data_IF_221015296708
#
_entry.id   IF_221015296708
#
_cell.length_a   1.000
_cell.length_b   1.000
_cell.length_c   1.000
_cell.angle_alpha   90.00
_cell.angle_beta   90.00
_cell.angle_gamma   90.00
#
_symmetry.space_group_name_H-M   'P 1'
#
loop_
_entity.id
_entity.type
_entity.pdbx_description
1 polymer ?
#
# COMPACT_ATOMS: atom_id res chain seq x y z
N UNK A 1 -17.96 14.98 44.39
CA UNK A 1 -17.68 15.04 42.76
C UNK A 1 -18.49 16.54 42.35
N UNK A 2 -18.53 17.46 43.28
CA UNK A 2 -18.49 18.98 43.16
C UNK A 2 -16.86 19.77 43.43
N UNK A 3 -16.43 18.97 43.91
CA UNK A 3 -14.80 19.24 44.93
C UNK A 3 -13.68 19.40 43.40
N UNK A 4 -13.84 18.58 42.96
CA UNK A 4 -12.97 18.05 41.98
C UNK A 4 -13.15 19.12 40.64
N UNK A 5 -14.72 19.42 40.67
CA UNK A 5 -14.77 20.72 39.46
C UNK A 5 -14.74 21.81 39.86
N UNK A 6 -14.68 21.96 40.96
CA UNK A 6 -14.64 23.22 41.60
C UNK A 6 -13.18 24.15 41.72
N UNK A 7 -12.64 22.98 42.44
CA UNK A 7 -10.67 23.05 42.07
C UNK A 7 -10.52 22.88 40.30
N UNK A 8 -10.96 22.29 39.49
CA UNK A 8 -10.52 22.71 37.60
C UNK A 8 -10.45 24.12 37.47
N UNK A 9 -12.12 24.12 38.44
CA UNK A 9 -12.54 26.04 37.82
C UNK A 9 -11.64 26.84 38.22
N UNK A 10 -11.31 26.53 39.28
CA UNK A 10 -10.26 27.53 40.32
C UNK A 10 -9.02 27.79 39.85
N UNK A 11 -8.29 26.20 39.81
CA UNK A 11 -7.13 26.48 38.20
C UNK A 11 -7.15 26.97 37.48
N UNK A 12 -8.23 26.52 36.36
CA UNK A 12 -8.40 27.77 35.38
C UNK A 12 -8.38 29.15 35.29
N UNK A 13 -9.48 29.39 36.51
CA UNK A 13 -9.08 31.22 36.80
C UNK A 13 -8.26 32.07 36.80
N UNK A 14 -7.21 31.02 37.45
CA UNK A 14 -5.90 31.39 38.16
C UNK A 14 -4.67 31.45 36.76
N UNK A 15 -5.42 30.74 36.19
CA UNK A 15 -4.18 30.17 35.18
C UNK A 15 -4.54 31.65 33.94
N UNK A 16 -6.06 32.20 34.18
CA UNK A 16 -6.16 32.88 33.01
C UNK A 16 -5.96 34.48 33.12
N UNK A 17 -5.47 34.76 34.56
CA UNK A 17 -5.28 36.32 35.19
C UNK A 17 -3.62 36.77 35.12
N UNK A 18 -2.78 35.93 34.99
CA UNK A 18 -2.00 36.03 34.47
C UNK A 18 -0.86 36.24 33.04
N UNK A 19 -0.43 37.46 32.93
CA UNK A 19 0.02 37.21 31.63
C UNK A 19 1.04 36.59 30.87
N UNK A 20 1.89 35.68 31.86
CA UNK A 20 2.93 34.73 31.56
C UNK A 20 2.56 33.68 31.39
N UNK A 21 1.62 32.71 32.30
CA UNK A 21 0.80 31.95 32.06
C UNK A 21 -0.14 32.10 31.07
N UNK A 22 -0.60 33.00 30.81
CA UNK A 22 -1.09 32.97 29.27
C UNK A 22 -0.26 32.23 28.11
N UNK A 23 0.59 33.02 28.17
CA UNK A 23 1.48 32.90 27.45
C UNK A 23 2.39 31.55 26.80
N UNK A 24 2.65 31.06 27.98
CA UNK A 24 2.82 29.71 28.45
C UNK A 24 1.77 28.82 27.96
N UNK A 25 0.34 29.15 28.11
CA UNK A 25 -0.76 27.98 27.81
C UNK A 25 -0.99 28.53 26.40
N UNK A 26 -1.01 29.67 25.82
CA UNK A 26 -1.18 30.27 24.20
C UNK A 26 0.06 29.71 23.59
N UNK A 27 1.26 29.39 23.50
CA UNK A 27 2.63 29.11 22.79
C UNK A 27 2.99 27.60 22.88
N UNK A 28 2.74 26.68 24.41
CA UNK A 28 3.02 25.34 24.95
C UNK A 28 1.99 24.80 24.74
N UNK A 29 0.95 24.85 25.42
CA UNK A 29 -0.34 23.82 26.01
C UNK A 29 -1.18 23.78 24.63
N UNK A 30 -1.76 25.42 24.15
CA UNK A 30 -2.40 24.77 22.87
C UNK A 30 -1.27 24.02 21.87
N UNK A 31 -0.38 24.50 21.24
CA UNK A 31 0.40 23.16 19.92
C UNK A 31 0.32 22.05 20.47
N UNK A 32 0.89 21.62 21.80
CA UNK A 32 0.39 20.54 22.66
C UNK A 32 -0.67 19.42 22.33
N UNK A 33 -2.12 20.65 22.76
CA UNK A 33 -3.00 20.13 22.44
C UNK A 33 -3.71 19.96 20.91
N UNK A 34 -3.22 20.54 20.08
CA UNK A 34 -3.72 20.46 18.55
C UNK A 34 -2.68 19.68 18.04
N UNK A 35 -1.24 19.30 18.55
CA UNK A 35 -0.84 18.02 18.48
C UNK A 35 -1.28 16.58 18.77
N UNK A 36 -1.79 16.86 20.14
CA UNK A 36 -2.76 15.77 20.70
C UNK A 36 -4.04 15.60 20.08
N UNK A 37 -4.73 16.60 19.39
CA UNK A 37 -6.09 16.31 18.56
C UNK A 37 -5.92 16.27 17.42
N UNK A 38 -4.79 16.02 16.40
CA UNK A 38 -4.44 15.42 15.39
C UNK A 38 -4.20 14.31 15.63
N UNK A 39 -3.69 13.16 16.67
CA UNK A 39 -3.58 11.72 17.61
C UNK A 39 -5.26 11.46 17.62
N UNK A 40 -6.13 12.26 17.98
CA UNK A 40 -7.09 11.93 18.30
C UNK A 40 -7.96 10.79 16.64
N UNK A 41 -9.23 10.47 17.17
CA UNK A 41 -9.72 9.16 16.18
C UNK A 41 -10.29 9.93 14.98
N UNK A 42 -10.90 11.18 14.96
CA UNK A 42 -11.56 11.49 14.05
C UNK A 42 -10.58 11.51 13.19
N UNK A 43 -8.96 12.40 13.38
CA UNK A 43 -8.15 12.87 12.53
C UNK A 43 -7.10 12.08 12.07
N UNK A 44 -7.02 11.29 12.68
CA UNK A 44 -6.03 9.91 12.90
C UNK A 44 -4.86 10.11 11.24
N UNK A 45 -4.55 11.16 11.41
CA UNK A 45 -3.44 11.36 9.77
C UNK A 45 -2.31 9.85 9.49
N UNK A 46 -2.45 9.70 10.55
CA UNK A 46 -1.20 8.18 10.65
C UNK A 46 -2.48 7.32 9.47
N UNK A 47 -3.51 7.10 9.76
CA UNK A 47 -4.75 5.88 8.78
C UNK A 47 -4.44 6.37 7.61
N UNK A 48 -5.05 7.99 7.62
CA UNK A 48 -5.67 8.29 6.43
C UNK A 48 -4.37 8.28 5.11
N UNK A 49 -2.95 8.80 6.19
CA UNK A 49 -1.67 7.86 5.41
C UNK A 49 -1.70 6.51 4.45
N UNK A 50 -1.75 6.20 5.63
CA UNK A 50 -2.17 4.47 5.63
C UNK A 50 -2.88 4.26 4.46
N UNK A 51 -4.16 4.30 4.87
CA UNK A 51 -5.30 4.26 3.60
C UNK A 51 -5.25 4.73 1.86
N UNK A 52 -4.42 5.48 2.19
CA UNK A 52 -4.47 5.87 1.04
C UNK A 52 -4.36 5.06 -0.34
N UNK A 53 -5.13 5.43 -1.00
CA UNK A 53 -4.90 4.03 -2.77
C UNK A 53 -5.16 2.74 -2.32
N UNK A 54 -5.71 2.57 -0.97
CA UNK A 54 -6.32 1.12 -1.14
C UNK A 54 -7.71 1.30 -1.58
N UNK A 55 -8.41 0.27 -2.66
CA UNK A 55 -9.61 0.62 -2.65
C UNK A 55 -10.17 -0.88 -2.14
N UNK A 56 -11.41 -0.97 -1.85
CA UNK A 56 -12.27 -1.72 -1.55
C UNK A 56 -12.87 -2.57 -2.92
N UNK A 57 -12.82 -4.03 -2.56
CA UNK A 57 -12.99 -4.97 -3.11
C UNK A 57 -14.42 -5.71 -3.17
N UNK A 58 -15.35 -6.04 -4.08
CA UNK A 58 -16.73 -6.65 -3.35
C UNK A 58 -17.37 -5.89 -4.69
N UNK A 59 -18.91 -6.37 -4.53
CA UNK A 59 -20.27 -5.74 -5.15
C UNK A 59 -19.95 -4.31 -5.65
N UNK A 60 -19.64 -4.16 -6.73
CA UNK A 60 -19.47 -2.97 -7.84
C UNK A 60 -17.75 -2.86 -8.08
N UNK A 61 -17.30 -3.00 -7.70
CA UNK A 61 -15.91 -3.21 -8.00
C UNK A 61 -14.83 -4.32 -7.60
N UNK A 62 -14.59 -5.10 -8.83
CA UNK A 62 -13.86 -6.76 -8.25
C UNK A 62 -12.30 -6.54 -9.21
N UNK A 63 -11.94 -5.15 -9.33
CA UNK A 63 -10.18 -4.80 -9.82
C UNK A 63 -9.75 -3.61 -9.13
N UNK A 64 -8.10 -3.85 -8.82
CA UNK A 64 -7.49 -2.34 -9.15
C UNK A 64 -6.51 -2.79 -10.23
N UNK A 65 -5.97 -1.73 -10.79
CA UNK A 65 -5.45 -1.38 -12.42
C UNK A 65 -4.15 -0.19 -12.02
N UNK A 66 -3.11 -0.45 -12.41
CA UNK A 66 -2.02 0.64 -12.44
C UNK A 66 -2.23 1.47 -13.36
N UNK A 67 -1.76 2.45 -13.95
CA UNK A 67 -2.02 3.46 -15.20
C UNK A 67 -1.65 3.19 -16.08
N UNK A 68 -0.31 1.73 -16.37
CA UNK A 68 -0.20 1.07 -17.38
C UNK A 68 -1.05 0.35 -17.72
N UNK A 69 -1.98 -0.28 -17.20
CA UNK A 69 -3.25 -1.02 -17.50
C UNK A 69 -3.24 -2.65 -16.84
N UNK A 70 -2.23 -2.93 -16.13
CA UNK A 70 -1.84 -4.16 -15.91
C UNK A 70 -2.92 -4.33 -14.68
N UNK A 71 -3.47 -5.04 -13.87
CA UNK A 71 -4.72 -5.00 -13.63
C UNK A 71 -4.69 -6.38 -12.55
N UNK A 72 -4.93 -6.24 -11.22
CA UNK A 72 -5.37 -7.54 -10.51
C UNK A 72 -6.75 -7.51 -10.07
N UNK A 73 -7.19 -8.62 -10.40
CA UNK A 73 -9.21 -8.87 -10.52
C UNK A 73 -9.31 -9.87 -9.62
N UNK A 74 -9.95 -9.94 -8.46
CA UNK A 74 -10.59 -10.72 -7.70
C UNK A 74 -11.84 -11.19 -8.12
N UNK A 75 -12.12 -12.64 -8.68
CA UNK A 75 -13.55 -12.98 -8.78
C UNK A 75 -14.08 -13.37 -7.36
N UNK A 76 -15.48 -12.80 -7.65
CA UNK A 76 -16.59 -13.07 -6.32
C UNK A 76 -16.32 -14.40 -5.98
N UNK A 77 -16.12 -15.50 -6.41
CA UNK A 77 -16.03 -17.02 -5.84
C UNK A 77 -14.68 -16.82 -4.62
N UNK A 78 -13.68 -15.88 -5.24
CA UNK A 78 -12.36 -15.96 -4.21
C UNK A 78 -12.74 -14.97 -3.20
N UNK A 79 -13.93 -14.40 -2.60
CA UNK A 79 -13.71 -13.41 -2.01
C UNK A 79 -14.41 -13.97 -0.50
N UNK A 80 -13.34 -13.90 0.63
CA UNK A 80 -14.05 -15.01 1.94
C UNK A 80 -14.64 -13.62 3.09
N UNK A 81 -14.36 -12.69 2.89
CA UNK A 81 -14.58 -11.60 3.33
C UNK A 81 -14.75 -9.55 2.75
N UNK A 82 -14.32 -9.34 3.98
CA UNK A 82 -13.91 -7.78 3.04
C UNK A 82 -12.37 -7.56 3.10
N UNK A 83 -12.00 -7.25 1.79
CA UNK A 83 -10.45 -7.12 1.27
C UNK A 83 -10.30 -5.57 0.82
N UNK A 84 -9.48 -4.77 0.87
CA UNK A 84 -9.14 -3.56 0.31
C UNK A 84 -7.63 -4.17 -0.41
N UNK A 85 -7.46 -3.44 -1.60
CA UNK A 85 -6.34 -4.18 -2.73
C UNK A 85 -5.74 -2.35 -3.22
N UNK A 86 -4.33 -1.86 -3.28
CA UNK A 86 -3.71 -1.08 -3.79
C UNK A 86 -2.72 -1.48 -4.67
N UNK A 87 -2.57 -1.44 -6.04
CA UNK A 87 -1.83 -1.65 -6.85
C UNK A 87 -1.16 -0.30 -6.88
N UNK A 88 0.57 -0.62 -7.28
CA UNK A 88 1.28 0.84 -7.24
C UNK A 88 2.57 -0.45 -8.39
N UNK A 89 3.40 0.53 -9.57
CA UNK A 89 4.47 0.36 -9.86
C UNK A 89 5.11 0.88 -9.45
N UNK A 90 6.73 0.44 -9.31
CA UNK A 90 8.03 1.40 -8.53
C UNK A 90 8.75 1.13 -10.57
N UNK A 91 8.92 1.87 -10.95
CA UNK A 91 9.73 1.99 -12.75
C UNK A 91 11.23 1.46 -12.68
N UNK A 92 11.13 0.46 -13.73
CA UNK A 92 12.30 -0.83 -13.92
C UNK A 92 13.44 -0.26 -13.18
N UNK A 93 13.96 1.06 -14.19
CA UNK A 93 14.80 1.68 -13.29
C UNK A 93 15.42 1.91 -12.68
N UNK A 94 14.41 2.49 -11.64
CA UNK A 94 14.50 3.10 -10.21
C UNK A 94 14.81 1.95 -9.12
N UNK A 95 14.11 0.65 -9.68
CA UNK A 95 13.94 -0.95 -8.80
C UNK A 95 15.40 -1.23 -8.83
N UNK A 96 15.79 -1.32 -10.23
CA UNK A 96 17.11 -1.82 -10.91
C UNK A 96 18.90 -1.07 -9.98
N UNK A 97 18.40 0.15 -9.83
CA UNK A 97 19.44 1.19 -9.48
C UNK A 97 19.56 1.45 -7.97
N UNK A 98 18.14 0.80 -7.31
CA UNK A 98 18.05 0.29 -6.16
C UNK A 98 17.53 2.10 -5.34
N UNK A 99 17.22 3.00 -6.26
CA UNK A 99 16.38 4.23 -5.43
C UNK A 99 15.59 3.89 -5.01
N UNK A 100 14.73 2.96 -4.91
CA UNK A 100 13.01 2.77 -4.75
C UNK A 100 13.28 2.11 -3.20
N UNK A 101 14.29 1.71 -2.67
CA UNK A 101 14.95 2.00 -1.11
C UNK A 101 15.37 0.80 -0.64
N UNK A 102 15.84 0.24 0.29
CA UNK A 102 16.80 -0.26 1.09
C UNK A 102 15.96 -2.27 0.80
N UNK A 103 14.83 -1.83 0.99
CA UNK A 103 14.24 -3.31 0.91
C UNK A 103 14.26 -4.02 0.00
N UNK A 104 13.66 -3.17 -1.21
CA UNK A 104 13.91 -3.55 -2.70
C UNK A 104 14.89 -3.35 -3.39
N UNK A 105 16.40 -2.51 -3.09
CA UNK A 105 17.42 -3.21 -3.29
C UNK A 105 18.24 -4.61 -3.06
N UNK A 106 17.57 -5.31 -2.37
CA UNK A 106 17.64 -6.61 -1.99
C UNK A 106 17.04 -7.69 -3.25
N UNK A 107 15.62 -7.16 -2.89
CA UNK A 107 14.79 -7.84 -4.26
C UNK A 107 15.37 -7.73 -5.54
N UNK A 108 16.07 -6.49 -5.92
CA UNK A 108 17.18 -6.18 -6.77
C UNK A 108 18.55 -7.09 -7.38
N UNK A 109 19.14 -7.44 -6.31
CA UNK A 109 20.22 -7.85 -5.92
C UNK A 109 19.93 -9.80 -6.35
N UNK A 110 18.98 -10.08 -5.90
CA UNK A 110 18.64 -11.30 -6.02
C UNK A 110 17.64 -11.78 -7.09
N UNK A 111 17.76 -11.14 -7.81
CA UNK A 111 16.93 -11.32 -9.15
C UNK A 111 17.80 -12.79 -10.01
N UNK A 112 17.50 -14.05 -10.45
CA UNK A 112 18.56 -15.02 -10.82
C UNK A 112 19.22 -14.41 -12.01
N UNK A 113 20.79 -14.37 -12.14
CA UNK A 113 21.35 -14.36 -13.49
C UNK A 113 20.89 -15.24 -14.98
N UNK A 114 20.37 -15.79 -14.78
CA UNK A 114 19.58 -16.22 -16.17
C UNK A 114 17.51 -15.72 -16.63
N UNK A 115 17.74 -14.54 -15.60
CA UNK A 115 16.43 -14.00 -15.70
C UNK A 115 16.68 -12.53 -16.08
N UNK A 116 16.11 -11.88 -16.78
CA UNK A 116 16.06 -10.59 -17.09
C UNK A 116 14.87 -10.08 -16.75
N UNK A 117 14.79 -8.35 -16.39
CA UNK A 117 13.26 -7.97 -15.75
C UNK A 117 12.94 -7.00 -16.95
N UNK A 118 11.83 -7.06 -17.39
CA UNK A 118 10.73 -6.38 -18.25
C UNK A 118 10.36 -5.11 -18.05
N UNK A 119 9.18 -5.45 -16.95
CA UNK A 119 8.47 -4.75 -17.05
C UNK A 119 9.21 -3.99 -15.36
N UNK A 120 8.08 -2.85 -15.15
CA UNK A 120 8.06 -2.45 -13.92
C UNK A 120 8.00 -3.41 -12.63
N UNK A 121 8.51 -3.59 -11.09
CA UNK A 121 8.42 -3.84 -10.11
C UNK A 121 6.31 -3.30 -9.78
N UNK A 122 5.74 -4.49 -9.86
CA UNK A 122 4.14 -4.31 -9.01
C UNK A 122 4.22 -4.90 -7.85
N UNK A 123 3.75 -3.43 -7.35
CA UNK A 123 3.33 -4.30 -5.77
C UNK A 123 2.16 -3.85 -5.20
N UNK A 124 1.60 -4.84 -4.41
CA UNK A 124 0.38 -5.21 -3.99
C UNK A 124 0.33 -5.26 -2.65
N UNK A 125 -0.49 -3.72 -1.91
CA UNK A 125 -0.92 -4.04 -0.86
C UNK A 125 -2.30 -4.81 -0.69
N UNK A 126 -2.51 -5.07 0.23
CA UNK A 126 -3.42 -6.15 1.08
C UNK A 126 -4.17 -5.79 2.15
N UNK A 127 -5.47 -5.70 2.58
CA UNK A 127 -5.89 -5.41 3.94
C UNK A 127 -7.09 -6.40 3.85
N UNK A 128 -7.28 -6.92 5.14
CA UNK A 128 -8.51 -7.58 5.26
C UNK A 128 -8.21 -9.15 5.10
N UNK A 129 -9.17 -10.13 4.94
CA UNK A 129 -9.14 -11.66 4.39
C UNK A 129 -8.10 -11.46 3.22
N UNK A 130 -7.34 -12.68 3.29
CA UNK A 130 -7.06 -12.98 2.18
C UNK A 130 -7.94 -13.87 0.94
N UNK A 131 -7.70 -13.22 -0.29
CA UNK A 131 -8.47 -14.08 -0.66
C UNK A 131 -8.20 -15.07 -1.50
N UNK A 132 -8.98 -15.95 -1.73
CA UNK A 132 -8.92 -17.77 -2.35
C UNK A 132 -8.23 -17.68 -3.56
N UNK A 133 -8.79 -16.53 -4.56
CA UNK A 133 -8.31 -16.66 -6.02
C UNK A 133 -8.34 -15.48 -6.55
N UNK A 134 -6.95 -15.55 -7.34
CA UNK A 134 -7.06 -13.65 -7.75
C UNK A 134 -6.51 -14.28 -9.15
N UNK A 135 -6.96 -13.17 -10.10
CA UNK A 135 -6.34 -13.19 -11.57
C UNK A 135 -5.35 -11.92 -11.91
N UNK A 136 -4.64 -11.80 -12.16
CA UNK A 136 -3.13 -11.16 -12.39
C UNK A 136 -3.04 -11.03 -13.78
N UNK A 137 -3.37 -9.67 -14.52
CA UNK A 137 -2.62 -9.32 -16.43
C UNK A 137 -2.11 -8.51 -16.12
N UNK A 138 -0.83 -8.86 -16.60
CA UNK A 138 -0.04 -7.67 -16.90
C UNK A 138 0.56 -7.77 -18.18
N UNK A 139 0.60 -6.10 -18.27
CA UNK A 139 0.93 -5.78 -20.33
C UNK A 139 1.95 -6.18 -20.45
N UNK A 140 2.32 -6.67 -21.35
CA UNK A 140 3.44 -6.94 -21.94
C UNK A 140 4.36 -5.63 -22.84
N UNK A 141 5.71 -5.37 -22.19
CA UNK A 141 5.84 -4.27 -22.36
C UNK A 141 6.82 -4.16 -24.07
N UNK A 142 6.67 -2.94 -24.89
CA UNK A 142 7.10 -3.23 -26.20
C UNK A 142 8.57 -3.58 -25.90
N UNK A 143 9.55 -3.69 -25.54
CA UNK A 143 10.81 -4.15 -25.57
C UNK A 143 10.95 -5.52 -24.80
N UNK A 144 9.70 -6.24 -24.82
CA UNK A 144 10.01 -7.40 -24.05
C UNK A 144 9.86 -8.99 -25.10
N UNK A 145 10.28 -8.63 -26.17
CA UNK A 145 10.06 -9.72 -27.21
C UNK A 145 11.77 -10.75 -26.87
N UNK A 146 11.37 -12.23 -27.37
CA UNK A 146 10.47 -12.80 -27.79
C UNK A 146 9.41 -13.54 -26.48
N UNK A 147 8.64 -13.23 -26.83
CA UNK A 147 7.45 -13.79 -26.27
C UNK A 147 6.99 -14.71 -25.32
N UNK A 148 7.93 -16.00 -26.07
CA UNK A 148 7.50 -17.18 -25.54
C UNK A 148 8.42 -17.41 -24.38
N UNK A 149 9.70 -16.53 -24.42
CA UNK A 149 10.23 -16.36 -22.82
C UNK A 149 10.07 -16.04 -21.89
N UNK A 150 8.83 -14.89 -22.35
CA UNK A 150 8.43 -14.72 -20.95
C UNK A 150 7.33 -14.87 -19.93
N UNK A 151 7.68 -14.47 -18.25
CA UNK A 151 6.92 -15.60 -17.53
C UNK A 151 6.87 -14.64 -16.13
N UNK A 152 6.20 -14.45 -15.18
CA UNK A 152 5.61 -13.74 -14.04
C UNK A 152 6.57 -14.10 -12.95
N UNK A 153 7.50 -13.76 -11.72
CA UNK A 153 7.83 -14.04 -10.95
C UNK A 153 7.48 -12.95 -9.63
N UNK A 154 7.43 -13.41 -8.89
CA UNK A 154 7.08 -13.07 -7.42
C UNK A 154 8.01 -13.25 -6.38
N UNK A 155 8.75 -11.59 -5.47
CA UNK A 155 9.44 -11.57 -4.66
C UNK A 155 9.08 -11.78 -3.41
N UNK A 156 9.61 -13.07 -2.55
CA UNK A 156 8.96 -13.33 -1.46
C UNK A 156 9.50 -12.95 0.02
N UNK A 157 10.45 -11.97 -0.66
CA UNK A 157 11.05 -11.72 0.78
C UNK A 157 12.59 -11.97 0.43
N UNK A 158 12.71 -12.75 0.28
CA UNK A 158 14.00 -13.58 0.36
C UNK A 158 14.38 -14.41 -1.13
N UNK A 159 13.71 -14.59 -2.13
CA UNK A 159 13.66 -14.99 -3.53
C UNK A 159 12.96 -14.86 -4.39
N UNK A 160 13.12 -14.85 -5.39
CA UNK A 160 12.25 -14.82 -6.56
C UNK A 160 11.43 -16.06 -6.94
N UNK A 161 10.13 -16.23 -6.49
CA UNK A 161 9.82 -17.12 -7.31
C UNK A 161 9.06 -17.26 -8.53
N UNK A 162 8.36 -18.25 -9.81
CA UNK A 162 7.82 -18.41 -10.81
C UNK A 162 6.35 -18.26 -10.48
N UNK A 163 5.66 -17.63 -11.22
CA UNK A 163 3.91 -17.75 -10.85
C UNK A 163 3.37 -18.48 -12.12
N UNK A 164 2.59 -19.48 -11.99
CA UNK A 164 1.95 -19.90 -13.20
C UNK A 164 1.43 -19.08 -14.05
N UNK A 165 1.83 -18.79 -15.01
CA UNK A 165 1.19 -17.82 -15.95
C UNK A 165 0.95 -18.27 -17.54
N UNK A 166 0.69 -17.67 -18.44
CA UNK A 166 0.66 -17.59 -19.87
C UNK A 166 0.54 -16.38 -20.73
N UNK A 167 1.07 -16.46 -21.91
CA UNK A 167 0.74 -15.14 -23.17
C UNK A 167 -0.68 -15.21 -23.21
N UNK A 168 -1.44 -14.16 -23.61
CA UNK A 168 -2.43 -13.80 -24.50
C UNK A 168 -1.98 -13.08 -25.38
N UNK A 169 -1.45 -13.42 -26.76
CA UNK A 169 -1.17 -12.45 -27.35
C UNK A 169 -2.39 -11.20 -28.31
N UNK A 170 -3.36 -11.66 -28.04
CA UNK A 170 -4.60 -11.16 -28.41
C UNK A 170 -4.40 -9.59 -27.81
N UNK A 171 -4.65 -9.75 -26.18
CA UNK A 171 -4.43 -8.73 -25.53
C UNK A 171 -2.99 -8.24 -25.19
N UNK A 172 -2.04 -8.44 -25.47
CA UNK A 172 -0.45 -8.23 -25.34
C UNK A 172 -0.21 -8.12 -23.61
N UNK A 173 -0.92 -9.34 -23.09
CA UNK A 173 -0.43 -9.20 -21.63
C UNK A 173 -0.12 -11.00 -21.04
N UNK A 174 0.24 -10.99 -20.33
CA UNK A 174 0.97 -12.30 -19.40
C UNK A 174 -0.60 -12.20 -18.08
N UNK A 175 -0.89 -13.54 -18.33
CA UNK A 175 -2.40 -13.88 -17.37
C UNK A 175 -1.71 -15.11 -16.59
N UNK A 176 -1.77 -14.70 -15.53
CA UNK A 176 -2.01 -15.60 -13.95
C UNK A 176 -2.75 -15.70 -13.33
N UNK A 177 -3.58 -17.29 -13.11
CA UNK A 177 -4.70 -17.25 -12.15
C UNK A 177 -3.75 -17.84 -10.95
N UNK A 178 -4.20 -17.65 -9.51
CA UNK A 178 -3.40 -17.64 -8.17
C UNK A 178 -4.80 -18.18 -7.37
N UNK A 179 -4.03 -18.98 -6.24
CA UNK A 179 -4.93 -19.42 -5.51
C UNK A 179 -4.59 -18.69 -4.22
N UNK A 180 -3.99 -17.18 -4.20
CA UNK A 180 -3.28 -16.08 -2.99
C UNK A 180 -2.95 -15.20 -4.10
N UNK A 181 -2.84 -14.08 -3.37
CA UNK A 181 -3.07 -12.47 -3.65
C UNK A 181 -0.79 -12.61 -3.59
N UNK A 182 -0.28 -12.24 -4.36
CA UNK A 182 1.22 -12.28 -4.28
C UNK A 182 1.45 -10.76 -3.30
N UNK A 183 2.35 -10.71 -2.64
CA UNK A 183 2.84 -8.89 -2.24
C UNK A 183 3.66 -8.40 -3.25
N UNK A 184 4.11 -8.53 -4.61
CA UNK A 184 4.58 -8.11 -5.47
C UNK A 184 5.04 -8.99 -6.92
N UNK A 185 5.12 -8.39 -7.50
CA UNK A 185 5.58 -9.07 -9.40
C UNK A 185 6.01 -7.84 -10.38
#
# INVERSE_FOLDING_TARGET
MGEKIDSLLEALRKVARDERTSRIVNFVLVPLLVLAALWLPPISIQERILERGYTAIGEGNWWVEDPDGTRLTIPPEGLAGPVKLKLTSVPRLDFLKGSAGEKLLKAAQAIPSHLEMKSPLYQIGLRGEMPTEAVLSVVIPNDAEPYCTLDLYTWTGEEWRWLPSHVVVEEDAIVSRLSFVPSSV
#
